data_IF_394703009919
#
_entry.id   IF_394703009919
#
_cell.length_a   1.000
_cell.length_b   1.000
_cell.length_c   1.000
_cell.angle_alpha   90.00
_cell.angle_beta   90.00
_cell.angle_gamma   90.00
#
_symmetry.space_group_name_H-M   'P 1'
#
loop_
_entity.id
_entity.type
_entity.pdbx_description
1 polymer ?
#
# COMPACT_ATOMS: atom_id res chain seq x y z
N UNK A 1 -9.91 -16.59 10.82
CA UNK A 1 -9.77 -16.12 9.49
C UNK A 1 -8.73 -14.60 9.96
N UNK A 2 -9.28 -13.85 10.92
CA UNK A 2 -8.33 -12.75 11.30
C UNK A 2 -7.05 -13.15 11.92
N UNK A 3 -7.36 -13.87 13.04
CA UNK A 3 -6.07 -14.69 13.69
C UNK A 3 -5.20 -15.37 13.23
N UNK A 4 -5.63 -15.96 11.90
CA UNK A 4 -4.78 -16.70 10.94
C UNK A 4 -3.67 -15.50 10.31
N UNK A 5 -4.54 -14.49 9.74
CA UNK A 5 -3.79 -13.26 9.04
C UNK A 5 -2.65 -12.71 9.93
N UNK A 6 -2.98 -12.49 11.08
CA UNK A 6 -2.08 -11.96 12.36
C UNK A 6 -0.66 -13.05 12.43
N UNK A 7 -1.30 -14.42 12.54
CA UNK A 7 0.04 -15.36 13.06
C UNK A 7 0.93 -15.50 11.94
N UNK A 8 0.02 -15.57 10.37
CA UNK A 8 0.77 -15.80 9.17
C UNK A 8 1.61 -14.63 9.19
N UNK A 9 1.41 -13.44 9.38
CA UNK A 9 1.84 -12.17 9.03
C UNK A 9 1.02 -11.90 6.98
N UNK A 10 -0.16 -12.21 7.07
CA UNK A 10 -0.68 -12.50 5.86
C UNK A 10 -1.75 -11.52 5.45
N UNK A 11 -2.80 -11.60 5.12
CA UNK A 11 -3.92 -10.74 4.47
C UNK A 11 -5.24 -11.36 4.77
N UNK A 12 -5.94 -10.70 5.12
CA UNK A 12 -7.52 -11.47 5.03
C UNK A 12 -8.20 -10.17 4.39
N UNK A 13 -9.67 -10.51 3.94
CA UNK A 13 -10.61 -9.39 3.67
C UNK A 13 -11.99 -9.21 4.87
N UNK A 14 -12.74 -8.39 4.46
CA UNK A 14 -14.31 -8.09 4.91
C UNK A 14 -14.73 -7.51 3.88
N UNK A 15 -16.33 -8.20 4.33
CA UNK A 15 -17.13 -7.91 2.92
C UNK A 15 -18.43 -7.22 3.66
N UNK A 16 -18.92 -6.21 3.79
CA UNK A 16 -20.42 -5.50 4.43
C UNK A 16 -21.37 -5.96 3.57
N UNK A 17 -21.86 -7.06 3.98
CA UNK A 17 -23.00 -7.50 3.10
C UNK A 17 -23.76 -6.93 2.76
N UNK A 18 -24.42 -6.05 2.78
CA UNK A 18 -25.30 -4.52 2.47
C UNK A 18 -24.96 -3.74 1.78
N UNK A 19 -23.50 -3.48 1.41
CA UNK A 19 -23.04 -2.63 0.28
C UNK A 19 -22.12 -2.97 -0.28
N UNK A 20 -22.09 -4.23 -0.23
CA UNK A 20 -21.04 -4.80 -0.75
C UNK A 20 -19.64 -4.37 -0.68
N UNK A 21 -19.25 -3.63 0.32
CA UNK A 21 -18.39 -2.79 0.42
C UNK A 21 -16.60 -3.94 0.94
N UNK A 22 -15.59 -4.19 0.24
CA UNK A 22 -14.80 -4.67 0.39
C UNK A 22 -13.75 -4.03 0.94
N UNK A 23 -13.03 -4.53 2.52
CA UNK A 23 -11.63 -4.28 3.10
C UNK A 23 -10.87 -5.27 2.65
N UNK A 24 -9.78 -4.75 2.37
CA UNK A 24 -8.43 -5.95 2.58
C UNK A 24 -8.00 -5.03 3.95
N UNK A 25 -7.43 -6.55 4.67
CA UNK A 25 -6.66 -6.37 5.89
C UNK A 25 -5.30 -6.91 5.48
N UNK A 26 -4.62 -6.20 5.39
CA UNK A 26 -2.83 -6.91 5.22
C UNK A 26 -2.21 -6.48 6.35
N UNK A 27 -1.53 -7.47 7.15
CA UNK A 27 -0.80 -7.64 8.54
C UNK A 27 0.56 -7.23 7.88
N UNK A 28 1.65 -6.11 8.68
CA UNK A 28 2.54 -5.82 8.76
C UNK A 28 3.23 -6.96 9.30
N UNK A 29 4.16 -7.16 8.02
CA UNK A 29 5.37 -7.74 8.30
C UNK A 29 6.69 -7.21 9.15
N UNK A 30 7.44 -7.99 10.08
CA UNK A 30 8.19 -7.93 10.37
C UNK A 30 9.88 -7.75 10.22
N UNK A 31 9.71 -6.85 8.81
CA UNK A 31 11.20 -6.52 7.44
C UNK A 31 11.12 -4.94 8.08
N UNK A 32 12.69 -4.45 7.85
CA UNK A 32 13.14 -3.58 7.71
C UNK A 32 12.06 -1.72 6.76
N UNK A 33 12.11 -2.99 5.58
CA UNK A 33 11.03 -2.05 4.70
C UNK A 33 9.61 -1.63 4.82
N UNK A 34 9.08 -2.55 5.74
CA UNK A 34 7.64 -2.89 5.95
C UNK A 34 7.75 -1.44 7.79
N UNK A 35 8.63 -1.45 8.11
CA UNK A 35 9.16 -0.90 9.18
C UNK A 35 9.23 0.95 8.96
N UNK A 36 10.22 1.06 7.57
CA UNK A 36 9.96 2.06 7.39
C UNK A 36 8.83 2.93 6.46
N UNK A 37 8.08 2.52 5.85
CA UNK A 37 6.79 2.41 5.15
C UNK A 37 5.72 2.80 6.49
N UNK A 38 5.61 2.01 7.67
CA UNK A 38 4.53 2.61 7.99
C UNK A 38 5.15 3.74 9.09
N UNK A 39 6.02 3.91 8.93
CA UNK A 39 7.11 5.22 10.40
C UNK A 39 6.71 6.67 9.14
N UNK A 40 6.98 6.14 8.29
CA UNK A 40 6.62 6.99 6.78
C UNK A 40 5.20 7.57 6.31
N UNK A 41 3.92 7.20 7.23
CA UNK A 41 2.74 7.40 6.83
C UNK A 41 2.36 8.59 7.43
N UNK A 42 1.51 9.11 6.42
CA UNK A 42 0.80 10.47 6.24
C UNK A 42 -0.56 10.97 6.55
N UNK A 43 -0.83 11.78 7.57
CA UNK A 43 -2.27 11.80 7.41
C UNK A 43 -2.86 12.81 6.58
N UNK A 44 -3.69 12.33 6.48
CA UNK A 44 -4.36 13.03 5.10
C UNK A 44 -6.14 13.27 5.14
N UNK A 45 -6.63 13.68 4.53
CA UNK A 45 -8.29 13.64 4.35
C UNK A 45 -8.78 12.60 3.04
N UNK A 46 -9.66 11.80 3.28
CA UNK A 46 -9.92 11.20 1.93
C UNK A 46 -10.90 12.04 0.53
N UNK A 47 -11.49 13.18 1.32
CA UNK A 47 -12.33 14.03 0.84
C UNK A 47 -11.93 15.50 0.69
N UNK A 48 -11.87 16.28 -0.21
CA UNK A 48 -11.55 17.51 -0.28
C UNK A 48 -12.56 18.12 0.65
N UNK A 49 -13.41 18.41 0.88
CA UNK A 49 -14.60 18.96 1.90
C UNK A 49 -13.56 19.81 3.48
N UNK A 50 -13.89 21.01 3.48
CA UNK A 50 -13.39 21.47 4.69
C UNK A 50 -13.95 20.49 5.88
N UNK A 51 -13.12 20.60 7.03
CA UNK A 51 -13.58 19.89 8.15
C UNK A 51 -12.97 18.07 7.94
N UNK A 52 -12.81 17.57 6.58
CA UNK A 52 -13.04 16.06 6.76
C UNK A 52 -12.09 15.38 7.42
N UNK A 53 -12.32 13.96 7.72
CA UNK A 53 -11.77 13.56 8.92
C UNK A 53 -10.26 12.92 8.25
N UNK A 54 -9.05 12.71 8.75
CA UNK A 54 -8.10 12.26 8.40
C UNK A 54 -7.36 11.08 8.34
N UNK A 55 -7.00 10.23 8.17
CA UNK A 55 -6.56 8.79 8.04
C UNK A 55 -5.37 8.83 7.65
N UNK A 56 -4.25 7.87 8.99
CA UNK A 56 -3.02 7.57 8.43
C UNK A 56 -3.01 6.86 7.14
N UNK A 57 -2.17 7.45 5.93
CA UNK A 57 -2.18 7.05 4.88
C UNK A 57 -0.84 6.52 4.54
N UNK A 58 -0.80 5.59 3.31
CA UNK A 58 0.92 4.96 3.33
C UNK A 58 1.10 6.10 2.16
N UNK A 59 2.79 6.15 1.83
CA UNK A 59 3.00 7.19 0.86
C UNK A 59 3.05 6.91 -0.42
N UNK A 60 2.88 7.77 -1.58
CA UNK A 60 3.04 7.27 -2.97
C UNK A 60 4.32 6.32 -2.92
N UNK A 61 5.58 6.81 -2.52
CA UNK A 61 6.79 6.11 -3.12
C UNK A 61 6.53 4.67 -2.29
N UNK A 62 5.78 4.26 -0.87
CA UNK A 62 5.52 2.93 -0.71
C UNK A 62 4.40 2.00 -1.09
N UNK A 63 3.32 2.90 -1.68
CA UNK A 63 2.54 2.23 -2.55
C UNK A 63 3.35 1.35 -4.20
N UNK A 64 3.75 2.63 -4.83
CA UNK A 64 4.89 1.50 -6.01
C UNK A 64 5.76 0.69 -5.34
N UNK A 65 6.84 0.94 -3.83
CA UNK A 65 7.00 -0.45 -3.58
C UNK A 65 6.45 -1.96 -3.37
N UNK A 66 5.40 -1.81 -2.34
CA UNK A 66 4.65 -2.66 -2.35
C UNK A 66 3.58 -3.04 -3.48
N UNK A 67 3.73 -2.47 -4.50
CA UNK A 67 3.07 -2.83 -6.08
C UNK A 67 4.23 -3.59 -6.38
N UNK A 68 5.39 -3.51 -6.74
CA UNK A 68 6.55 -3.98 -7.19
C UNK A 68 6.66 -5.55 -6.47
N UNK A 69 6.73 -5.70 -5.36
CA UNK A 69 6.66 -6.50 -4.29
C UNK A 69 5.94 -7.56 -4.77
N UNK A 70 4.49 -6.88 -5.29
CA UNK A 70 3.54 -7.94 -5.53
C UNK A 70 3.52 -8.50 -6.85
N UNK A 71 4.12 -7.66 -7.81
CA UNK A 71 4.50 -8.25 -9.02
C UNK A 71 5.24 -9.37 -9.03
N UNK A 72 6.64 -8.78 -8.50
CA UNK A 72 7.61 -9.87 -8.74
C UNK A 72 7.60 -11.19 -7.83
N UNK A 73 6.31 -10.62 -6.47
CA UNK A 73 6.00 -12.10 -6.14
C UNK A 73 5.12 -12.92 -6.76
N UNK A 74 4.63 -12.23 -7.69
CA UNK A 74 3.75 -13.23 -8.21
C UNK A 74 4.56 -13.86 -9.80
N UNK A 75 5.55 -13.84 -9.78
CA UNK A 75 6.23 -14.37 -10.71
C UNK A 75 6.69 -13.29 -12.04
N UNK A 76 6.33 -11.72 -11.90
CA UNK A 76 6.30 -10.68 -12.69
C UNK A 76 5.13 -10.81 -14.24
N UNK A 77 3.87 -11.59 -13.50
CA UNK A 77 2.98 -11.48 -14.47
C UNK A 77 1.75 -10.66 -14.01
N UNK A 78 1.72 -10.10 -13.29
CA UNK A 78 0.69 -9.76 -12.63
C UNK A 78 0.43 -8.09 -13.36
N UNK A 79 0.05 -8.26 -14.63
CA UNK A 79 -0.33 -6.89 -15.15
C UNK A 79 -0.76 -5.94 -14.31
N UNK A 80 -1.81 -5.88 -13.50
CA UNK A 80 -2.67 -5.22 -12.54
C UNK A 80 -1.25 -4.27 -11.72
N UNK A 81 -0.71 -5.10 -10.97
CA UNK A 81 0.24 -4.24 -9.90
C UNK A 81 1.64 -3.50 -10.72
N UNK A 82 1.64 -4.00 -11.84
CA UNK A 82 2.33 -3.46 -12.78
C UNK A 82 1.84 -2.01 -13.28
N UNK A 83 0.67 -1.74 -13.44
CA UNK A 83 0.09 -1.14 -14.32
C UNK A 83 -0.32 -0.01 -12.86
N UNK A 84 -0.82 -0.62 -11.54
CA UNK A 84 -0.63 -0.10 -10.61
C UNK A 84 0.16 1.15 -10.27
N UNK A 85 1.40 0.79 -10.48
CA UNK A 85 2.65 1.30 -10.24
C UNK A 85 2.95 2.13 -10.73
N UNK A 86 2.60 1.85 -12.46
CA UNK A 86 3.40 2.86 -13.34
C UNK A 86 1.85 4.10 -13.30
N UNK A 87 0.75 3.98 -12.86
CA UNK A 87 -0.04 4.92 -12.67
C UNK A 87 0.33 5.90 -11.23
N UNK A 88 0.94 5.52 -10.30
CA UNK A 88 1.04 6.38 -9.44
C UNK A 88 2.42 7.11 -9.65
N UNK A 89 3.74 6.34 -10.26
CA UNK A 89 4.60 6.86 -10.91
C UNK A 89 3.97 8.19 -11.73
N UNK A 90 3.40 7.99 -12.88
CA UNK A 90 3.17 9.12 -13.77
C UNK A 90 2.17 10.25 -12.83
N UNK A 91 1.24 9.99 -11.73
CA UNK A 91 0.56 11.32 -11.14
C UNK A 91 1.23 11.47 -10.26
N UNK A 92 2.54 10.99 -9.63
CA UNK A 92 2.93 11.94 -8.27
C UNK A 92 4.69 12.44 -9.65
N UNK A 93 4.71 12.58 -10.48
CA UNK A 93 5.70 12.67 -11.48
C UNK A 93 6.60 14.40 -10.77
N UNK A 94 7.62 14.13 -10.38
CA UNK A 94 7.93 14.99 -9.59
C UNK A 94 8.27 15.48 -8.49
N UNK A 95 7.74 14.42 -7.86
CA UNK A 95 7.38 15.11 -6.07
C UNK A 95 7.56 13.74 -5.68
N UNK A 96 8.61 12.70 -5.90
CA UNK A 96 8.27 11.61 -5.22
C UNK A 96 10.30 11.60 -4.94
N UNK A 97 9.92 10.86 -3.73
CA UNK A 97 11.61 10.69 -3.29
C UNK A 97 12.01 9.29 -3.93
N UNK A 98 12.81 9.38 -4.92
CA UNK A 98 13.52 8.94 -5.90
C UNK A 98 14.97 8.17 -4.72
N UNK A 99 15.55 9.03 -4.42
CA UNK A 99 16.27 8.04 -3.41
C UNK A 99 16.29 7.14 -2.56
N UNK A 100 15.50 7.03 -1.71
CA UNK A 100 14.07 6.80 -0.94
C UNK A 100 13.47 5.22 -2.10
N UNK A 101 13.10 5.08 -2.56
CA UNK A 101 13.09 4.90 -3.80
C UNK A 101 13.59 3.13 -4.20
N UNK A 102 14.93 4.08 -4.69
CA UNK A 102 16.06 3.21 -4.83
C UNK A 102 17.05 2.45 -3.83
N UNK A 103 17.03 2.94 -2.21
CA UNK A 103 17.42 2.07 -2.05
C UNK A 103 16.11 1.36 -1.36
N UNK A 104 15.00 1.02 -1.31
CA UNK A 104 13.91 -0.21 -1.28
C UNK A 104 13.71 -1.13 -2.50
N UNK A 105 13.99 -0.37 -3.57
CA UNK A 105 13.87 -1.12 -4.78
C UNK A 105 14.63 -2.35 -5.07
N UNK A 106 15.84 -3.20 -4.36
CA UNK A 106 17.01 -3.70 -4.46
C UNK A 106 16.29 -4.96 -3.49
#
# INVERSE_FOLDING_TARGET
MIRDAVRRQSSCNLIHLATMLKVDLFVRRERPFEDAAFERRARRPLDPAPGAREFDLTTPEDIVLHKLEGFRAGGGVSERQWRDAVGVLAIQRGELDLPYLRRWAD
#
